data_IF_990381433490
#
_entry.id   IF_990381433490
#
_cell.length_a   1.000
_cell.length_b   1.000
_cell.length_c   1.000
_cell.angle_alpha   90.00
_cell.angle_beta   90.00
_cell.angle_gamma   90.00
#
_symmetry.space_group_name_H-M   'P 1'
#
loop_
_entity.id
_entity.type
_entity.pdbx_description
1 polymer ?
#
# COMPACT_ATOMS: atom_id res chain seq x y z
N UNK A 1 4.03 -3.28 9.09
CA UNK A 1 4.33 -3.71 7.60
C UNK A 1 3.87 -2.87 6.48
N UNK A 2 4.35 -2.86 5.43
CA UNK A 2 3.52 -2.06 4.20
C UNK A 2 3.19 -2.79 3.18
N UNK A 3 1.79 -2.70 3.41
CA UNK A 3 1.24 -3.50 1.90
C UNK A 3 0.45 -2.86 0.73
N UNK A 4 0.99 -3.41 -0.54
CA UNK A 4 0.98 -3.09 -1.62
C UNK A 4 0.13 -4.02 -2.66
N UNK A 5 -1.31 -4.02 -2.83
CA UNK A 5 -2.27 -4.85 -3.14
C UNK A 5 -3.08 -4.41 -4.18
N UNK A 6 -3.71 -4.55 -5.18
CA UNK A 6 -5.15 -3.77 -6.32
C UNK A 6 -6.44 -4.16 -5.32
N UNK A 7 -6.31 -5.23 -4.86
CA UNK A 7 -7.64 -6.01 -4.25
C UNK A 7 -7.73 -6.14 -2.69
N UNK A 8 -6.38 -5.70 -1.92
CA UNK A 8 -5.77 -5.70 -0.52
C UNK A 8 -6.66 -7.26 0.12
N UNK A 9 -6.46 -8.42 -0.84
CA UNK A 9 -7.06 -9.82 -0.08
C UNK A 9 -8.41 -10.06 0.15
N UNK A 10 -9.04 -11.35 -0.64
CA UNK A 10 -9.91 -11.59 -0.16
C UNK A 10 -10.14 -13.05 0.51
N UNK A 11 -10.59 -13.89 1.39
CA UNK A 11 -10.33 -15.03 1.65
C UNK A 11 -12.09 -15.83 1.12
N UNK A 12 -12.86 -15.35 1.13
CA UNK A 12 -14.03 -15.44 1.14
C UNK A 12 -13.55 -16.25 -0.69
N UNK A 13 -13.38 -15.19 -1.63
CA UNK A 13 -13.20 -15.35 -2.84
C UNK A 13 -11.64 -16.35 -3.53
N UNK A 14 -11.08 -16.48 -2.24
CA UNK A 14 -9.68 -16.80 -2.30
C UNK A 14 -8.57 -16.21 -3.16
N UNK A 15 -8.87 -14.93 -3.02
CA UNK A 15 -7.74 -14.47 -3.95
C UNK A 15 -6.57 -13.33 -2.79
N UNK A 16 -5.74 -13.81 -3.11
CA UNK A 16 -4.16 -13.52 -2.58
C UNK A 16 -4.70 -13.81 -0.37
N UNK A 17 -4.80 -14.76 -0.48
CA UNK A 17 -5.04 -15.20 0.87
C UNK A 17 -3.63 -15.07 1.65
N UNK A 18 -2.39 -15.45 0.43
CA UNK A 18 -1.07 -15.45 1.60
C UNK A 18 -1.14 -13.89 2.09
N UNK A 19 -1.69 -12.94 1.59
CA UNK A 19 -1.62 -11.15 1.89
C UNK A 19 -2.44 -11.20 3.52
N UNK A 20 -3.53 -12.45 3.20
CA UNK A 20 -4.24 -12.37 4.65
C UNK A 20 -4.03 -12.72 5.51
N UNK A 21 -2.98 -13.95 5.15
CA UNK A 21 -2.56 -14.26 6.11
C UNK A 21 -1.13 -13.65 6.40
N UNK A 22 -0.56 -13.00 6.10
CA UNK A 22 0.47 -11.83 6.45
C UNK A 22 0.18 -10.69 7.34
N UNK A 23 -1.06 -10.30 7.03
CA UNK A 23 -1.61 -8.67 7.55
C UNK A 23 -2.24 -9.65 9.35
N UNK A 24 -2.93 -10.71 9.20
CA UNK A 24 -2.68 -11.59 10.46
C UNK A 24 -2.08 -11.91 11.27
N UNK A 25 -0.60 -12.34 10.17
CA UNK A 25 0.20 -12.47 11.08
C UNK A 25 1.27 -11.16 11.93
N UNK A 26 1.21 -10.33 10.79
CA UNK A 26 1.44 -9.04 11.52
C UNK A 26 0.99 -8.35 12.83
N UNK A 27 -0.52 -8.06 12.50
CA UNK A 27 -1.10 -8.11 13.78
C UNK A 27 -0.84 -9.15 14.95
N UNK A 28 -0.91 -10.35 14.96
CA UNK A 28 -0.56 -11.11 16.11
C UNK A 28 0.48 -10.88 16.75
N UNK A 29 2.14 -10.16 16.01
CA UNK A 29 3.45 -10.37 16.52
C UNK A 29 2.97 -8.58 16.88
N UNK A 30 2.14 -7.74 16.50
CA UNK A 30 1.98 -6.20 17.21
C UNK A 30 2.38 -4.87 16.81
N UNK A 31 2.68 -5.57 15.27
CA UNK A 31 3.06 -4.96 14.53
C UNK A 31 1.93 -4.05 13.72
N UNK A 32 2.26 -2.80 13.19
CA UNK A 32 1.64 -2.20 12.79
C UNK A 32 1.26 -2.06 11.35
N UNK A 33 0.05 -2.53 10.46
CA UNK A 33 -0.25 -2.78 9.25
C UNK A 33 -0.37 -1.51 8.83
N UNK A 34 -0.14 -0.84 7.74
CA UNK A 34 -0.03 0.19 6.63
C UNK A 34 -0.46 -0.75 5.47
N UNK A 35 -1.61 0.13 4.29
CA UNK A 35 -1.45 -0.01 3.07
C UNK A 35 -1.93 0.91 2.03
N UNK A 36 -1.72 0.49 0.67
CA UNK A 36 -2.27 1.16 -0.24
C UNK A 36 -2.44 0.00 -1.09
N UNK A 37 -3.90 0.75 -1.56
CA UNK A 37 -4.68 -0.53 -1.87
C UNK A 37 -6.19 0.12 -2.88
N UNK A 38 -6.58 -0.80 -3.90
CA UNK A 38 -7.18 -0.13 -4.82
C UNK A 38 -8.76 -1.03 -4.76
N UNK A 39 -9.79 -0.40 -5.60
CA UNK A 39 -11.00 -1.06 -5.56
C UNK A 39 -11.59 -0.69 -3.95
N UNK A 40 -12.37 -2.12 -3.66
CA UNK A 40 -12.98 -1.20 -2.31
C UNK A 40 -12.03 -2.01 -1.17
N UNK A 41 -10.54 -2.10 -0.92
CA UNK A 41 -9.94 -1.72 -0.10
C UNK A 41 -9.33 -3.55 0.82
N UNK A 42 -10.39 -4.60 0.45
CA UNK A 42 -9.90 -5.71 0.82
C UNK A 42 -9.84 -6.03 2.21
N UNK A 43 -9.26 -6.84 2.60
CA UNK A 43 -8.78 -7.34 3.81
C UNK A 43 -8.04 -6.37 4.59
N UNK A 44 -7.15 -6.30 3.63
CA UNK A 44 -5.87 -5.00 4.16
C UNK A 44 -6.61 -4.12 4.75
N UNK A 45 -7.83 -3.19 3.79
CA UNK A 45 -8.11 -1.81 4.11
C UNK A 45 -8.60 -2.51 5.60
N UNK A 46 -9.58 -3.30 6.10
CA UNK A 46 -10.12 -3.24 7.40
C UNK A 46 -9.27 -3.66 8.14
N UNK A 47 -8.14 -4.13 8.00
CA UNK A 47 -7.28 -4.24 9.39
C UNK A 47 -6.31 -3.42 9.55
N UNK A 48 -5.64 -3.38 8.32
CA UNK A 48 -4.50 -1.98 8.23
C UNK A 48 -5.07 -0.63 9.96
N UNK A 49 -3.95 -0.12 10.44
CA UNK A 49 -3.94 0.67 10.68
C UNK A 49 -4.06 2.01 10.56
N UNK A 50 -3.32 2.49 9.01
CA UNK A 50 -3.78 3.26 8.07
C UNK A 50 -3.90 2.85 6.62
N UNK A 51 -4.78 3.31 6.05
CA UNK A 51 -4.80 2.38 4.60
C UNK A 51 -5.21 3.65 3.51
N UNK A 52 -4.41 3.80 2.47
CA UNK A 52 -4.76 4.36 1.31
C UNK A 52 -5.60 3.75 0.08
N UNK A 53 -6.83 3.86 0.18
CA UNK A 53 -6.90 3.62 -0.98
C UNK A 53 -7.64 4.12 -2.47
N UNK A 54 -7.21 4.02 -2.76
CA UNK A 54 -6.83 4.31 -5.10
C UNK A 54 -8.12 3.94 -5.53
N UNK A 55 -8.88 5.34 -5.92
CA UNK A 55 -10.14 5.54 -6.19
C UNK A 55 -10.27 4.35 -7.75
N UNK A 56 -11.56 3.58 -8.10
CA UNK A 56 -11.38 3.14 -9.16
C UNK A 56 -11.91 4.26 -9.78
N UNK A 57 -11.28 4.78 -11.05
CA UNK A 57 -11.84 5.57 -12.23
C UNK A 57 -11.92 5.05 -12.81
N UNK A 58 -11.31 3.96 -13.83
CA UNK A 58 -11.89 3.45 -14.95
C UNK A 58 -11.78 1.66 -14.89
N UNK A 59 -12.82 1.15 -14.53
CA UNK A 59 -12.43 -0.59 -14.05
C UNK A 59 -11.65 -1.78 -15.25
N UNK A 60 -11.85 -0.75 -16.42
CA UNK A 60 -11.19 -1.54 -17.28
C UNK A 60 -9.64 -1.23 -17.14
N UNK A 61 -9.29 -0.40 -15.64
CA UNK A 61 -7.96 -0.52 -15.65
C UNK A 61 -7.20 -0.16 -14.23
N UNK A 62 -7.86 -0.50 -13.71
CA UNK A 62 -8.16 -0.80 -12.01
C UNK A 62 -6.72 -0.86 -11.89
N UNK A 63 -5.92 -2.07 -12.07
CA UNK A 63 -4.80 -2.69 -11.33
C UNK A 63 -3.62 -1.93 -11.95
N UNK A 64 -3.48 -1.80 -13.10
CA UNK A 64 -2.24 -0.65 -13.56
C UNK A 64 -2.54 0.92 -13.03
N UNK A 65 -3.99 1.36 -12.84
CA UNK A 65 -4.15 2.95 -12.10
C UNK A 65 -3.49 2.27 -10.91
N UNK A 66 -3.81 2.03 -9.87
CA UNK A 66 -3.35 1.27 -8.63
C UNK A 66 -2.35 1.15 -8.26
N UNK A 67 -1.40 0.31 -9.09
CA UNK A 67 0.06 0.13 -9.24
C UNK A 67 0.92 1.63 -9.62
N UNK A 68 0.56 2.54 -10.47
CA UNK A 68 1.12 3.56 -11.01
C UNK A 68 0.65 4.54 -9.16
N UNK A 69 -0.40 4.68 -8.60
CA UNK A 69 -0.44 5.70 -7.74
C UNK A 69 -0.34 4.54 -6.31
N UNK A 70 0.24 3.46 -6.07
CA UNK A 70 1.12 2.98 -5.13
C UNK A 70 2.56 3.51 -5.37
N UNK A 71 3.28 3.49 -6.64
CA UNK A 71 4.74 4.24 -6.53
C UNK A 71 4.40 5.66 -6.46
N UNK A 72 3.38 6.26 -6.61
CA UNK A 72 3.27 8.02 -6.18
C UNK A 72 3.47 7.86 -4.61
N UNK A 73 2.58 6.85 -3.95
CA UNK A 73 1.84 7.20 -2.65
C UNK A 73 3.72 6.81 -1.77
N UNK A 74 3.73 5.95 -1.81
CA UNK A 74 5.23 5.13 -1.75
C UNK A 74 6.69 6.37 -1.99
N UNK A 75 6.78 7.35 -2.91
CA UNK A 75 7.66 8.29 -3.60
C UNK A 75 7.66 9.53 -2.48
N UNK A 76 5.80 9.56 -2.14
CA UNK A 76 5.73 10.75 -1.40
C UNK A 76 6.29 10.28 0.40
N UNK A 77 6.09 9.24 0.63
CA UNK A 77 6.40 8.75 2.14
C UNK A 77 8.11 8.74 1.81
N UNK A 78 8.85 8.14 1.04
CA UNK A 78 10.54 8.33 0.98
C UNK A 78 10.85 9.57 0.77
N UNK A 79 10.18 10.75 0.24
CA UNK A 79 10.96 11.80 -0.01
C UNK A 79 9.99 12.94 0.92
N UNK A 80 9.20 12.48 1.63
CA UNK A 80 8.39 13.06 3.02
C UNK A 80 9.20 13.79 4.19
N UNK A 81 9.91 15.54 3.46
CA UNK A 81 10.88 15.81 4.64
C UNK A 81 10.64 15.76 6.15
N UNK A 82 9.86 15.51 7.16
CA UNK A 82 9.69 14.77 8.11
C UNK A 82 9.83 13.23 8.27
N UNK A 83 10.52 12.81 6.92
CA UNK A 83 10.45 11.35 7.30
C UNK A 83 12.03 10.72 6.87
N UNK A 84 12.42 11.86 5.45
CA UNK A 84 13.72 11.68 5.16
C UNK A 84 14.61 11.94 5.86
N UNK A 85 15.64 10.58 6.03
CA UNK A 85 16.46 10.82 6.89
C UNK A 85 18.13 11.30 5.98
N UNK A 86 18.12 10.99 4.81
CA UNK A 86 19.26 11.52 3.96
C UNK A 86 18.63 11.54 2.59
N UNK A 87 19.26 13.09 1.75
CA UNK A 87 18.56 13.07 0.76
C UNK A 87 19.13 12.25 -0.74
N UNK A 88 17.89 11.82 -1.04
CA UNK A 88 17.99 11.59 -2.57
C UNK A 88 19.52 11.74 -3.65
N UNK A 89 19.87 10.77 -3.77
CA UNK A 89 21.44 10.95 -4.56
C UNK A 89 20.88 12.17 -5.93
N UNK A 90 20.17 11.83 -6.69
CA UNK A 90 19.91 12.68 -7.81
C UNK A 90 19.57 14.45 -7.28
N UNK A 91 19.22 14.32 -6.02
CA UNK A 91 18.18 15.54 -5.89
C UNK A 91 19.25 16.13 -4.53
N UNK A 92 20.73 15.47 -4.58
CA UNK A 92 21.42 15.93 -3.46
C UNK A 92 22.63 16.73 -4.45
N UNK A 93 22.78 16.18 -5.65
CA UNK A 93 23.41 17.05 -6.84
C UNK A 93 23.50 18.51 -7.24
N UNK A 94 21.90 18.61 -7.27
CA UNK A 94 21.80 19.97 -7.57
C UNK A 94 21.63 21.38 -6.10
N UNK A 95 21.97 21.30 -5.21
CA UNK A 95 22.29 22.18 -4.34
C UNK A 95 23.99 23.12 -4.85
#
# INVERSE_FOLDING_TARGET
VLVFSVGGGDAERGVSVNLVRAVEYAKSAGARVCGIVGRSGGFTAKMADACVIVPTVNPATVTPHTEAFQAVVWHLLVSHPRLQATPTKWESLSR
#
